data_IF_094293224780
#
_entry.id   IF_094293224780
#
_cell.length_a   1.000
_cell.length_b   1.000
_cell.length_c   1.000
_cell.angle_alpha   90.00
_cell.angle_beta   90.00
_cell.angle_gamma   90.00
#
_symmetry.space_group_name_H-M   'P 1'
#
loop_
_entity.id
_entity.type
_entity.pdbx_description
1 polymer ?
#
# COMPACT_ATOMS: atom_id res chain seq x y z
N UNK A 1 21.69 9.89 54.32
CA UNK A 1 22.50 9.97 53.06
C UNK A 1 22.95 9.19 52.95
N UNK A 2 23.62 8.20 53.08
CA UNK A 2 24.44 7.35 52.78
C UNK A 2 23.25 6.14 52.23
N UNK A 3 22.48 6.01 52.58
CA UNK A 3 21.39 4.82 52.37
C UNK A 3 20.46 5.27 50.80
N UNK A 4 20.51 6.49 50.68
CA UNK A 4 19.95 7.39 49.75
C UNK A 4 21.03 7.56 48.52
N UNK A 5 21.98 7.36 48.90
CA UNK A 5 23.46 7.30 47.15
C UNK A 5 23.92 6.49 46.70
N UNK A 6 23.26 5.25 47.77
CA UNK A 6 23.57 3.19 47.76
C UNK A 6 21.85 3.04 46.48
N UNK A 7 20.93 3.67 46.87
CA UNK A 7 19.84 3.59 46.19
C UNK A 7 19.69 4.56 44.87
N UNK A 8 20.24 5.49 44.80
CA UNK A 8 20.70 6.25 43.55
C UNK A 8 21.73 5.49 42.59
N UNK A 9 23.05 4.86 43.10
CA UNK A 9 23.20 4.25 42.50
C UNK A 9 23.18 2.97 42.02
N UNK A 10 22.27 2.08 42.89
CA UNK A 10 21.33 1.10 42.25
C UNK A 10 20.22 1.47 41.14
N UNK A 11 19.45 2.69 41.16
CA UNK A 11 18.98 2.72 39.55
C UNK A 11 19.66 3.40 38.92
N UNK A 12 20.66 3.84 38.92
CA UNK A 12 21.57 4.07 37.65
C UNK A 12 22.49 2.93 36.99
N UNK A 13 22.49 1.42 37.08
CA UNK A 13 22.80 0.74 36.66
C UNK A 13 21.49 -0.36 35.67
N UNK A 14 20.61 0.55 35.80
CA UNK A 14 18.90 -0.62 35.20
C UNK A 14 19.07 0.26 33.65
N UNK A 15 19.54 1.61 32.83
CA UNK A 15 19.57 1.87 31.90
C UNK A 15 20.58 1.82 31.22
N UNK A 16 21.47 0.52 30.86
CA UNK A 16 21.95 0.23 29.93
C UNK A 16 21.35 -1.14 28.82
N UNK A 17 20.32 -1.01 28.71
CA UNK A 17 19.81 -1.72 27.38
C UNK A 17 20.41 -1.58 26.25
N UNK A 18 21.48 -1.74 26.13
CA UNK A 18 22.35 -1.64 24.87
C UNK A 18 21.16 -2.69 23.96
N UNK A 19 20.44 -1.90 23.05
CA UNK A 19 20.19 -2.46 21.69
C UNK A 19 21.05 -3.02 20.68
N UNK A 20 21.45 -4.15 21.12
CA UNK A 20 22.88 -4.53 20.45
C UNK A 20 22.31 -4.55 18.43
N UNK A 21 22.52 -3.90 17.59
CA UNK A 21 22.25 -3.82 16.59
C UNK A 21 23.39 -5.07 15.51
N UNK A 22 22.55 -5.23 14.87
CA UNK A 22 23.32 -6.15 13.52
C UNK A 22 23.38 -5.55 12.51
N UNK A 23 24.66 -5.54 12.04
CA UNK A 23 25.11 -5.15 10.34
C UNK A 23 25.41 -5.67 9.72
N UNK A 24 25.09 -6.05 8.70
CA UNK A 24 25.34 -6.61 7.59
C UNK A 24 25.44 -5.69 5.98
N UNK A 25 26.50 -6.58 5.08
CA UNK A 25 26.37 -5.73 3.62
C UNK A 25 26.15 -6.39 2.71
N UNK A 26 25.66 -5.91 1.63
CA UNK A 26 25.42 -6.17 0.45
C UNK A 26 25.97 -6.57 -0.58
N UNK A 27 26.50 -7.22 -1.36
CA UNK A 27 27.12 -7.09 -2.79
C UNK A 27 26.77 -7.49 -3.69
N UNK A 28 27.05 -6.82 -5.26
CA UNK A 28 26.67 -8.07 -6.23
C UNK A 28 28.20 -9.20 -6.64
N UNK A 29 27.98 -10.15 -7.53
CA UNK A 29 28.65 -10.62 -7.93
C UNK A 29 30.33 -10.17 -8.14
N UNK A 30 30.16 -8.44 -8.24
CA UNK A 30 31.47 -8.48 -8.81
C UNK A 30 32.23 -7.24 -7.82
N UNK A 31 31.81 -7.54 -6.41
CA UNK A 31 32.11 -6.87 -4.64
C UNK A 31 31.33 -5.53 -5.19
N UNK A 32 30.48 -4.86 -6.06
CA UNK A 32 30.16 -3.76 -5.88
C UNK A 32 28.85 -3.41 -4.74
N UNK A 33 28.78 -2.45 -4.06
CA UNK A 33 27.77 -2.69 -3.38
C UNK A 33 26.45 -2.53 -3.62
N UNK A 34 25.31 -3.27 -2.89
CA UNK A 34 23.86 -3.43 -3.79
C UNK A 34 23.02 -2.08 -2.37
N UNK A 35 22.82 -1.16 -3.15
CA UNK A 35 22.43 -0.28 -2.23
C UNK A 35 20.78 -0.23 -2.52
N UNK A 36 20.72 0.45 -1.55
CA UNK A 36 18.45 0.58 -1.05
C UNK A 36 17.94 -1.05 -1.33
N UNK A 37 18.34 -1.71 -0.92
CA UNK A 37 17.41 -3.00 -1.30
C UNK A 37 16.89 -3.19 0.44
N UNK A 38 15.81 -3.84 -0.18
CA UNK A 38 14.89 -3.58 1.00
C UNK A 38 15.40 -5.62 1.93
N UNK A 39 15.58 -5.00 3.36
CA UNK A 39 16.11 -6.53 4.18
C UNK A 39 15.02 -6.06 5.20
N UNK A 40 14.55 -7.39 5.34
CA UNK A 40 12.98 -7.67 6.48
C UNK A 40 13.56 -8.97 7.13
N UNK A 41 13.31 -9.10 8.44
CA UNK A 41 13.03 -10.28 9.23
C UNK A 41 11.43 -10.72 9.41
N UNK A 42 11.40 -11.91 9.41
CA UNK A 42 10.70 -12.51 9.44
C UNK A 42 10.78 -13.47 10.75
N UNK A 43 9.67 -14.02 11.02
CA UNK A 43 9.74 -15.26 12.31
C UNK A 43 9.47 -16.62 11.36
N UNK A 44 10.34 -17.38 11.41
CA UNK A 44 10.58 -18.86 11.15
C UNK A 44 9.71 -19.35 11.41
N UNK A 45 8.30 -19.26 12.22
CA UNK A 45 7.32 -20.35 12.32
C UNK A 45 6.02 -20.18 11.23
N UNK A 46 6.05 -18.79 10.99
CA UNK A 46 4.78 -18.56 10.29
C UNK A 46 5.06 -17.26 9.16
N UNK A 47 6.67 -16.84 8.82
CA UNK A 47 7.03 -15.77 8.09
C UNK A 47 6.20 -14.48 7.81
N UNK A 48 5.93 -14.41 9.69
CA UNK A 48 4.79 -13.09 10.01
C UNK A 48 6.37 -11.94 9.91
N UNK A 49 5.73 -10.68 9.37
CA UNK A 49 6.65 -9.57 9.24
C UNK A 49 7.11 -9.52 10.91
N UNK A 50 8.59 -9.14 11.18
CA UNK A 50 9.20 -8.71 12.56
C UNK A 50 9.86 -7.55 12.08
N UNK A 51 10.71 -7.50 11.12
CA UNK A 51 11.36 -5.79 11.46
C UNK A 51 11.65 -5.85 10.05
N UNK A 52 12.19 -4.65 9.62
CA UNK A 52 12.56 -4.09 8.34
C UNK A 52 13.53 -2.75 8.07
N UNK A 53 14.27 -3.09 7.20
CA UNK A 53 15.67 -1.69 6.96
C UNK A 53 15.82 -1.34 5.72
N UNK A 54 16.91 -0.79 4.98
CA UNK A 54 17.23 -0.71 4.09
C UNK A 54 18.22 -0.38 3.78
N UNK A 55 19.34 -0.81 3.02
CA UNK A 55 20.49 -0.66 2.92
C UNK A 55 21.15 0.57 2.17
N UNK A 56 21.79 0.98 2.93
CA UNK A 56 22.72 2.49 2.46
C UNK A 56 22.91 2.58 1.19
N UNK A 57 23.94 3.59 0.66
CA UNK A 57 24.53 4.06 -0.40
C UNK A 57 25.61 3.08 -0.78
N UNK A 58 26.50 2.54 0.67
CA UNK A 58 27.51 1.55 0.66
C UNK A 58 27.18 -0.23 0.72
N UNK A 59 25.29 -0.03 0.60
CA UNK A 59 25.11 -1.57 0.54
C UNK A 59 25.01 -1.86 1.91
N UNK A 60 25.62 -1.39 2.96
CA UNK A 60 25.60 -1.63 4.89
C UNK A 60 24.04 -1.31 5.22
N UNK A 61 23.42 -2.17 5.74
CA UNK A 61 22.27 -1.99 6.49
C UNK A 61 22.33 -2.48 8.11
N UNK A 62 21.34 -2.32 8.88
CA UNK A 62 21.44 -2.12 10.22
C UNK A 62 20.37 -2.87 10.68
N UNK A 63 19.79 -3.22 11.61
CA UNK A 63 18.57 -4.00 12.40
C UNK A 63 18.85 -4.35 13.59
N UNK A 64 17.72 -4.20 14.39
CA UNK A 64 17.99 -4.57 15.46
C UNK A 64 17.95 -6.18 15.99
N UNK A 65 18.75 -6.71 17.20
CA UNK A 65 18.70 -7.88 17.61
C UNK A 65 17.69 -8.11 18.03
N UNK A 66 16.54 -9.65 17.49
CA UNK A 66 15.43 -9.97 18.06
C UNK A 66 16.15 -11.06 18.53
N UNK A 67 15.31 -11.71 19.43
CA UNK A 67 15.29 -13.05 20.20
C UNK A 67 14.61 -13.93 19.30
N UNK A 68 14.91 -15.35 19.13
CA UNK A 68 14.20 -16.04 17.94
C UNK A 68 14.60 -16.45 16.87
N UNK A 69 14.07 -17.73 16.40
CA UNK A 69 14.87 -18.07 15.12
C UNK A 69 13.52 -17.59 13.90
N UNK A 70 14.63 -16.18 13.31
CA UNK A 70 14.28 -15.86 12.51
C UNK A 70 14.65 -15.93 11.17
N UNK A 71 14.33 -15.25 9.70
CA UNK A 71 14.26 -15.70 8.70
C UNK A 71 15.10 -14.10 8.13
N UNK A 72 15.89 -13.77 7.57
CA UNK A 72 16.37 -12.68 6.89
C UNK A 72 15.84 -12.88 4.94
N UNK A 73 14.78 -12.39 4.91
CA UNK A 73 14.68 -11.87 3.28
C UNK A 73 15.05 -10.90 2.64
N UNK A 74 16.10 -10.56 1.49
CA UNK A 74 16.77 -9.63 1.31
C UNK A 74 16.49 -9.29 -0.24
N UNK A 75 15.77 -8.16 -0.92
CA UNK A 75 15.08 -8.21 -2.21
C UNK A 75 15.58 -6.89 -2.49
N UNK A 76 15.77 -6.73 -3.63
CA UNK A 76 16.46 -5.79 -4.70
C UNK A 76 15.94 -5.51 -6.14
N UNK A 77 15.43 -4.75 -6.69
CA UNK A 77 14.82 -4.89 -8.12
C UNK A 77 16.00 -4.93 -9.10
N UNK A 78 16.55 -5.58 -9.46
CA UNK A 78 17.40 -6.44 -10.73
C UNK A 78 17.89 -7.81 -9.72
N UNK A 79 17.63 -7.76 -8.75
CA UNK A 79 18.08 -9.06 -8.08
C UNK A 79 17.55 -10.26 -7.85
N UNK A 80 18.03 -11.30 -7.70
CA UNK A 80 17.30 -12.56 -7.26
C UNK A 80 17.24 -12.11 -5.30
N UNK A 81 15.96 -12.72 -5.34
CA UNK A 81 15.40 -12.54 -3.89
C UNK A 81 16.33 -13.64 -2.71
N UNK A 82 17.38 -13.20 -1.88
CA UNK A 82 18.39 -13.96 -0.97
C UNK A 82 17.24 -14.02 0.22
N UNK A 83 17.29 -15.69 0.85
CA UNK A 83 16.19 -16.07 1.59
C UNK A 83 17.11 -16.73 2.82
N UNK A 84 18.01 -16.32 3.91
CA UNK A 84 18.92 -16.51 5.00
C UNK A 84 18.15 -16.82 6.40
N UNK A 85 18.62 -18.02 7.11
CA UNK A 85 18.67 -17.90 8.21
C UNK A 85 19.38 -16.93 8.85
N UNK A 86 18.69 -16.10 9.96
CA UNK A 86 19.36 -14.90 10.91
C UNK A 86 20.26 -15.74 11.92
N UNK A 87 21.16 -16.60 11.71
CA UNK A 87 21.95 -17.15 12.76
C UNK A 87 23.27 -16.89 13.10
N UNK A 88 24.00 -16.07 12.23
CA UNK A 88 25.47 -15.14 12.28
C UNK A 88 25.76 -13.34 11.78
N UNK A 89 26.16 -12.71 12.34
CA UNK A 89 26.42 -11.49 11.96
C UNK A 89 27.72 -10.89 12.37
N UNK A 90 28.41 -10.14 11.97
CA UNK A 90 28.11 -9.57 10.66
C UNK A 90 28.44 -10.83 9.61
N UNK A 91 27.62 -10.28 8.36
CA UNK A 91 27.53 -11.12 7.06
C UNK A 91 27.53 -10.20 5.96
N UNK A 92 28.15 -10.86 4.86
CA UNK A 92 28.47 -9.98 4.22
C UNK A 92 27.61 -10.98 2.92
N UNK A 93 26.34 -10.38 2.42
CA UNK A 93 25.72 -11.16 1.30
C UNK A 93 25.72 -10.49 -0.17
N UNK A 94 26.36 -11.81 -0.69
CA UNK A 94 26.06 -11.38 -2.62
C UNK A 94 25.07 -11.73 -2.89
N UNK A 95 24.29 -10.63 -3.81
CA UNK A 95 23.23 -10.70 -4.90
C UNK A 95 23.88 -10.88 -5.69
N UNK A 96 22.75 -12.31 -6.46
CA UNK A 96 22.57 -12.47 -7.75
C UNK A 96 21.92 -11.46 -8.65
N UNK A 97 22.23 -11.37 -9.80
CA UNK A 97 21.57 -10.10 -10.61
C UNK A 97 20.20 -11.55 -11.36
N UNK A 98 19.36 -11.03 -11.69
CA UNK A 98 17.86 -11.74 -11.64
C UNK A 98 17.84 -11.61 -13.54
N UNK A 99 18.92 -12.41 -14.36
CA UNK A 99 19.03 -12.41 -15.92
C UNK A 99 17.45 -12.42 -16.66
N UNK A 100 17.00 -13.39 -15.40
CA UNK A 100 15.54 -14.05 -15.96
C UNK A 100 14.17 -12.90 -16.01
N UNK A 101 14.42 -11.54 -15.51
CA UNK A 101 12.93 -10.86 -15.71
C UNK A 101 12.76 -10.46 -16.73
N UNK A 102 13.13 -10.58 -17.57
CA UNK A 102 12.86 -9.72 -18.86
C UNK A 102 13.71 -11.06 -20.19
N UNK A 103 12.22 -11.39 -20.45
CA UNK A 103 12.40 -12.61 -21.96
C UNK A 103 13.04 -11.46 -22.78
N UNK A 104 14.03 -11.92 -23.37
CA UNK A 104 14.91 -11.77 -24.43
C UNK A 104 15.02 -10.28 -25.09
N UNK A 105 14.97 -9.35 -24.42
CA UNK A 105 15.28 -7.63 -24.80
C UNK A 105 16.74 -7.51 -23.80
N UNK A 106 17.37 -7.39 -24.93
CA UNK A 106 18.97 -7.33 -24.49
C UNK A 106 18.87 -4.97 -24.50
N UNK A 107 18.05 -5.19 -23.05
CA UNK A 107 18.27 -3.64 -22.77
C UNK A 107 19.06 -3.31 -21.92
N UNK A 108 20.47 -2.89 -22.52
CA UNK A 108 21.49 -2.41 -21.52
C UNK A 108 20.72 -1.42 -20.11
N UNK A 109 20.39 -2.37 -19.60
CA UNK A 109 19.18 -1.91 -18.39
C UNK A 109 19.53 -0.24 -17.32
N UNK A 110 18.61 0.09 -17.81
CA UNK A 110 18.49 1.81 -16.96
C UNK A 110 17.84 1.20 -15.65
N UNK A 111 18.47 0.63 -14.99
CA UNK A 111 18.79 0.46 -13.60
C UNK A 111 18.22 1.98 -12.51
N UNK A 112 16.63 1.27 -12.08
CA UNK A 112 16.69 3.07 -11.14
C UNK A 112 17.93 3.54 -10.07
N UNK A 113 18.13 4.85 -10.79
CA UNK A 113 18.87 5.32 -9.70
C UNK A 113 18.08 6.09 -8.66
N UNK A 114 18.90 6.08 -7.13
CA UNK A 114 18.22 6.08 -6.34
C UNK A 114 19.08 7.40 -5.75
N UNK A 115 18.60 8.66 -5.09
CA UNK A 115 19.59 10.12 -4.47
C UNK A 115 18.72 10.42 -2.91
N UNK A 116 19.27 10.57 -2.18
CA UNK A 116 19.23 10.99 -0.89
C UNK A 116 19.16 11.97 -1.41
N UNK A 117 18.00 12.73 -0.57
CA UNK A 117 17.75 14.60 -0.40
C UNK A 117 17.48 14.87 0.50
N UNK A 118 17.43 16.20 1.26
CA UNK A 118 17.36 16.51 2.74
C UNK A 118 16.44 16.36 3.03
N UNK A 119 15.31 15.62 2.51
CA UNK A 119 13.79 15.35 2.74
C UNK A 119 14.04 13.60 2.99
N UNK A 120 14.48 12.79 2.05
CA UNK A 120 14.04 11.34 1.85
C UNK A 120 14.57 10.78 0.94
N UNK A 121 14.43 9.59 0.19
CA UNK A 121 15.10 9.02 -0.46
C UNK A 121 14.07 9.21 -1.83
N UNK A 122 14.74 9.87 -2.90
CA UNK A 122 14.13 9.92 -4.36
C UNK A 122 14.41 8.68 -5.25
N UNK A 123 13.54 7.84 -5.84
CA UNK A 123 13.71 7.21 -6.56
C UNK A 123 13.67 7.97 -8.40
N UNK A 124 14.34 7.87 -9.43
CA UNK A 124 13.72 8.23 -10.61
C UNK A 124 13.50 6.86 -11.34
N UNK A 125 12.60 6.90 -11.66
CA UNK A 125 11.76 6.24 -12.82
C UNK A 125 11.71 6.19 -13.95
N UNK A 126 11.81 7.83 -14.57
CA UNK A 126 11.59 7.79 -16.52
C UNK A 126 12.79 7.12 -16.64
N UNK A 127 12.73 6.55 -17.88
CA UNK A 127 13.70 5.80 -18.66
C UNK A 127 14.34 4.48 -17.76
N UNK A 128 13.52 4.23 -16.89
CA UNK A 128 14.36 2.73 -15.79
C UNK A 128 13.19 1.55 -16.23
N UNK A 129 13.63 0.35 -16.06
CA UNK A 129 12.84 -0.78 -15.57
C UNK A 129 11.30 -0.27 -14.99
N UNK A 130 11.55 0.15 -13.91
CA UNK A 130 10.20 0.80 -13.50
C UNK A 130 9.01 1.63 -13.85
N UNK A 131 10.05 2.36 -15.05
CA UNK A 131 8.66 2.94 -16.21
C UNK A 131 7.88 2.17 -16.86
N UNK A 132 8.36 1.20 -16.93
CA UNK A 132 7.23 -0.25 -17.87
C UNK A 132 6.55 -0.82 -17.03
N UNK A 133 6.31 -0.90 -15.83
CA UNK A 133 6.05 -1.94 -14.70
C UNK A 133 4.28 -1.48 -15.22
N UNK A 134 4.09 -0.45 -16.13
CA UNK A 134 2.54 -0.94 -16.00
C UNK A 134 1.58 0.26 -15.26
N UNK A 135 1.53 0.57 -13.79
CA UNK A 135 0.57 1.22 -13.42
C UNK A 135 1.44 1.74 -12.10
N UNK A 136 1.60 3.48 -11.61
CA UNK A 136 2.18 3.74 -10.20
C UNK A 136 1.92 2.80 -9.42
N UNK A 137 0.74 2.06 -8.97
CA UNK A 137 0.91 0.91 -8.03
C UNK A 137 1.99 -0.08 -8.35
N UNK A 138 2.42 -0.77 -9.37
CA UNK A 138 3.06 -1.75 -9.76
C UNK A 138 4.39 -0.79 -9.46
N UNK A 139 5.10 0.18 -9.76
CA UNK A 139 6.07 1.10 -9.20
C UNK A 139 6.52 0.83 -7.99
N UNK A 140 5.16 1.05 -7.15
CA UNK A 140 5.35 1.84 -5.66
C UNK A 140 5.83 0.14 -4.81
N UNK A 141 5.33 -0.53 -5.64
CA UNK A 141 5.62 -2.15 -4.47
C UNK A 141 7.59 -2.33 -4.42
N UNK A 142 7.77 -1.63 -5.64
CA UNK A 142 9.70 -1.89 -5.84
C UNK A 142 10.11 -0.17 -5.35
N UNK A 143 9.43 0.53 -4.46
CA UNK A 143 10.31 1.64 -3.81
C UNK A 143 10.72 0.82 -2.69
N UNK A 144 12.39 1.50 -2.57
CA UNK A 144 12.97 0.84 -1.45
C UNK A 144 12.59 1.79 0.33
N UNK A 145 11.96 0.26 0.99
CA UNK A 145 11.35 1.07 2.03
C UNK A 145 9.56 1.15 2.39
N UNK A 146 8.65 1.03 1.13
CA UNK A 146 8.00 1.45 0.94
C UNK A 146 7.20 -0.71 0.75
N UNK A 147 6.20 -0.83 1.47
CA UNK A 147 5.81 -2.21 1.00
C UNK A 147 4.29 -2.18 1.23
N UNK A 148 3.40 -3.19 0.34
CA UNK A 148 1.87 -3.04 -0.29
C UNK A 148 1.44 -4.20 1.14
N UNK A 149 0.56 -3.98 2.02
CA UNK A 149 0.13 -4.64 3.09
C UNK A 149 -1.51 -4.88 3.22
N UNK A 150 -2.12 -5.51 2.78
CA UNK A 150 -3.87 -5.68 2.76
C UNK A 150 -4.53 -4.51 2.25
N UNK A 151 -4.24 -4.02 0.66
CA UNK A 151 -4.41 -2.93 -0.11
C UNK A 151 -3.73 -1.62 0.47
N UNK A 152 -3.24 -1.47 1.70
CA UNK A 152 -2.47 -0.20 2.22
C UNK A 152 -1.37 -0.80 1.97
N UNK A 153 -0.38 0.84 1.81
CA UNK A 153 1.10 0.65 1.56
C UNK A 153 1.35 1.37 3.31
N UNK A 154 2.41 0.88 4.01
CA UNK A 154 3.47 1.23 4.71
C UNK A 154 4.69 1.06 4.44
N UNK A 155 5.18 2.07 5.45
CA UNK A 155 6.58 2.28 5.28
C UNK A 155 7.61 1.56 6.90
N UNK A 156 8.56 1.11 6.25
CA UNK A 156 8.80 0.27 7.41
C UNK A 156 9.43 0.79 8.65
N UNK A 157 8.59 0.72 9.83
CA UNK A 157 8.60 1.37 11.18
C UNK A 157 8.25 2.27 11.11
N UNK A 158 7.31 3.01 10.29
CA UNK A 158 6.27 4.41 10.62
C UNK A 158 5.04 4.13 10.17
N UNK A 159 4.63 2.96 10.01
CA UNK A 159 3.12 2.91 8.99
C UNK A 159 2.93 3.47 7.70
N UNK A 160 1.48 3.41 7.99
CA UNK A 160 0.93 3.80 6.31
C UNK A 160 1.11 5.34 6.20
N UNK A 161 1.50 5.92 5.06
CA UNK A 161 2.77 6.91 4.21
C UNK A 161 1.00 7.96 4.17
N UNK A 162 1.16 9.04 3.69
CA UNK A 162 0.35 10.11 3.21
C UNK A 162 1.06 10.11 1.77
N UNK A 163 -0.02 10.28 0.44
CA UNK A 163 0.37 9.94 -0.71
C UNK A 163 0.27 11.53 -1.33
N UNK A 164 1.24 12.00 -2.34
CA UNK A 164 0.63 13.31 -2.97
C UNK A 164 1.70 12.64 -4.58
N UNK A 165 0.51 13.27 -5.76
CA UNK A 165 0.45 13.44 -6.65
C UNK A 165 0.66 14.62 -7.37
N UNK A 166 1.84 14.98 -7.81
CA UNK A 166 2.05 16.41 -8.16
C UNK A 166 1.69 17.38 -7.17
N UNK A 167 2.10 17.35 -5.97
CA UNK A 167 1.57 17.88 -4.70
C UNK A 167 0.14 18.29 -4.15
N UNK A 168 -0.82 17.49 -5.02
CA UNK A 168 -1.98 17.28 -4.57
C UNK A 168 -1.98 15.89 -3.30
N UNK A 169 -2.44 15.61 -3.02
CA UNK A 169 -3.07 14.95 -1.57
C UNK A 169 -3.50 13.84 -2.35
N UNK A 170 -3.68 12.15 -2.27
CA UNK A 170 -4.10 11.16 -2.84
C UNK A 170 -5.15 10.32 -1.49
N UNK A 171 -6.30 10.64 -2.41
CA UNK A 171 -7.49 10.34 -1.21
C UNK A 171 -7.93 8.80 -1.56
N UNK A 172 -7.52 8.67 -2.62
CA UNK A 172 -8.27 6.88 -3.17
C UNK A 172 -6.84 6.50 -3.76
N UNK A 173 -6.12 5.26 -2.87
CA UNK A 173 -5.51 4.50 -3.86
C UNK A 173 -5.77 3.97 -4.82
N UNK A 174 -7.08 3.80 -5.40
CA UNK A 174 -7.20 3.25 -7.05
C UNK A 174 -6.81 4.27 -7.96
N UNK A 175 -6.40 5.54 -7.71
CA UNK A 175 -5.92 6.19 -8.73
C UNK A 175 -4.58 5.89 -9.09
N UNK A 176 -3.83 5.34 -8.18
CA UNK A 176 -2.41 4.85 -8.88
C UNK A 176 -2.68 4.15 -9.42
N UNK A 177 -3.51 2.73 -9.32
CA UNK A 177 -3.92 1.74 -10.73
C UNK A 177 -4.25 2.76 -12.15
N UNK A 178 -5.14 3.55 -11.97
CA UNK A 178 -5.01 4.65 -13.31
C UNK A 178 -3.61 5.31 -13.64
N UNK A 179 -3.20 5.94 -12.90
CA UNK A 179 -1.50 6.20 -13.54
C UNK A 179 -0.36 5.17 -13.53
N UNK A 180 -0.38 5.67 -15.12
CA UNK A 180 0.57 4.61 -16.15
C UNK A 180 2.02 5.35 -14.96
N UNK A 181 2.64 3.69 -15.15
CA UNK A 181 4.21 4.08 -15.01
C UNK A 181 5.40 5.14 -15.45
N UNK A 182 5.07 4.93 -17.25
CA UNK A 182 6.02 5.56 -17.90
C UNK A 182 5.56 7.43 -17.69
N UNK A 183 4.38 7.36 -16.86
CA UNK A 183 4.42 9.15 -16.68
C UNK A 183 5.28 9.57 -15.52
N UNK A 184 5.32 8.66 -14.73
CA UNK A 184 6.17 9.10 -13.81
C UNK A 184 7.53 9.36 -13.97
N UNK A 185 7.97 10.66 -13.52
CA UNK A 185 9.47 10.98 -13.85
C UNK A 185 9.85 10.53 -12.34
N UNK A 186 9.53 10.66 -11.17
CA UNK A 186 10.53 10.32 -9.87
C UNK A 186 9.08 9.76 -8.62
N UNK A 187 9.76 9.07 -7.74
CA UNK A 187 8.91 8.63 -6.32
C UNK A 187 10.07 8.87 -5.38
N UNK A 188 9.25 10.01 -4.48
CA UNK A 188 10.43 10.70 -3.18
C UNK A 188 9.30 9.50 -1.67
N UNK A 189 10.29 8.88 -1.33
CA UNK A 189 9.92 8.24 -0.15
C UNK A 189 10.45 9.45 1.51
N UNK A 190 9.92 10.31 2.11
CA UNK A 190 10.08 10.62 3.18
C UNK A 190 9.94 10.31 4.34
N UNK A 191 10.81 9.61 5.05
CA UNK A 191 10.54 9.19 6.56
C UNK A 191 10.46 9.72 7.65
N UNK A 192 10.57 10.95 7.36
CA UNK A 192 10.91 12.05 8.23
C UNK A 192 10.32 13.62 7.92
N UNK A 193 9.20 13.10 7.80
CA UNK A 193 8.86 14.91 7.31
C UNK A 193 8.68 15.82 8.27
N UNK A 194 9.34 16.93 7.78
CA UNK A 194 9.08 18.32 8.55
C UNK A 194 7.87 19.22 8.98
N UNK A 195 8.09 19.95 9.40
CA UNK A 195 7.37 20.64 9.90
C UNK A 195 5.91 21.58 9.13
N UNK A 196 5.86 21.32 7.68
CA UNK A 196 4.74 21.88 6.70
C UNK A 196 4.24 20.30 6.97
N UNK A 197 4.23 19.60 7.26
CA UNK A 197 3.19 18.14 7.45
C UNK A 197 2.70 18.22 8.85
N UNK A 198 1.03 17.48 8.83
CA UNK A 198 0.71 17.18 10.63
C UNK A 198 1.72 16.52 11.36
N UNK A 199 1.55 16.79 12.00
CA UNK A 199 2.48 16.10 13.71
C UNK A 199 1.91 14.33 13.59
N UNK A 200 0.84 14.30 12.91
CA UNK A 200 0.54 12.58 13.03
C UNK A 200 0.88 12.13 11.66
N UNK A 201 1.84 12.46 10.69
CA UNK A 201 2.06 11.76 9.79
C UNK A 201 3.56 11.44 9.71
N UNK A 202 3.57 10.23 9.43
CA UNK A 202 5.29 9.30 9.88
C UNK A 202 5.82 9.41 8.73
N UNK A 203 5.19 9.27 7.86
CA UNK A 203 5.76 8.97 6.55
C UNK A 203 5.18 9.69 5.06
N UNK A 204 5.79 10.13 4.51
CA UNK A 204 5.25 10.65 2.90
C UNK A 204 5.43 10.04 1.70
N UNK A 205 5.12 9.69 0.29
CA UNK A 205 5.28 9.24 -0.54
C UNK A 205 4.73 10.72 -1.44
N UNK A 206 6.03 10.93 -2.73
CA UNK A 206 5.75 12.16 -3.28
C UNK A 206 5.48 11.48 -4.74
N UNK A 207 4.96 11.36 -5.44
CA UNK A 207 5.06 11.05 -7.32
C UNK A 207 4.90 12.40 -7.98
N UNK A 208 5.83 12.45 -8.85
CA UNK A 208 6.08 13.60 -9.49
C UNK A 208 6.30 12.62 -10.85
N UNK A 209 4.98 13.27 -11.68
CA UNK A 209 4.95 13.26 -13.15
C UNK A 209 5.76 13.99 -13.97
N UNK A 210 5.87 13.44 -15.37
CA UNK A 210 6.55 14.33 -16.48
C UNK A 210 5.54 15.07 -17.04
N UNK A 211 6.25 16.17 -17.39
CA UNK A 211 5.44 16.95 -17.86
C UNK A 211 4.78 16.49 -19.04
N UNK A 212 3.72 17.09 -19.56
CA UNK A 212 2.50 16.18 -20.79
C UNK A 212 3.41 16.92 -21.80
N UNK A 213 4.76 16.88 -23.16
CA UNK A 213 4.93 17.83 -23.99
C UNK A 213 4.14 17.48 -25.01
N UNK A 214 3.75 18.70 -25.81
CA UNK A 214 3.18 19.06 -27.24
C UNK A 214 2.19 19.45 -26.82
N UNK A 215 1.47 20.37 -27.98
CA UNK A 215 0.25 20.55 -28.51
C UNK A 215 -0.71 19.10 -28.96
N UNK A 216 -2.19 19.57 -29.22
CA UNK A 216 -3.11 19.02 -29.77
C UNK A 216 -3.72 18.02 -28.71
N UNK A 217 -4.29 17.09 -29.48
CA UNK A 217 -5.36 16.07 -28.91
C UNK A 217 -4.69 14.66 -28.45
N UNK A 218 -4.55 13.87 -27.64
CA UNK A 218 -3.69 12.52 -27.13
C UNK A 218 -4.92 12.00 -26.34
N UNK A 219 -4.86 10.83 -26.55
CA UNK A 219 -5.73 9.53 -26.09
C UNK A 219 -5.13 8.09 -25.74
N UNK A 220 -5.09 7.80 -25.03
CA UNK A 220 -4.74 6.11 -24.81
C UNK A 220 -5.68 5.38 -24.06
N UNK A 221 -5.90 3.95 -24.78
CA UNK A 221 -6.72 2.93 -24.39
C UNK A 221 -6.03 1.32 -23.33
N UNK A 222 -6.11 1.50 -22.39
CA UNK A 222 -5.99 -0.11 -21.46
C UNK A 222 -6.82 -0.79 -21.45
N UNK A 223 -6.78 -2.04 -21.94
CA UNK A 223 -7.70 -2.96 -21.60
C UNK A 223 -7.01 -4.17 -21.05
N UNK A 224 -7.15 -4.55 -19.74
CA UNK A 224 -7.20 -5.47 -19.27
C UNK A 224 -7.52 -7.05 -18.97
N UNK A 225 -7.25 -8.43 -18.70
CA UNK A 225 -8.15 -9.01 -18.68
C UNK A 225 -7.12 -10.07 -17.64
N UNK A 226 -7.93 -10.77 -16.45
CA UNK A 226 -7.40 -11.07 -15.29
C UNK A 226 -8.09 -12.59 -15.61
N UNK A 227 -7.36 -14.04 -14.88
CA UNK A 227 -8.24 -14.85 -15.05
C UNK A 227 -7.61 -15.78 -13.74
N UNK A 228 -7.95 -15.97 -12.86
CA UNK A 228 -7.84 -16.64 -11.90
C UNK A 228 -8.94 -18.26 -11.52
N UNK A 229 -9.61 -17.95 -10.32
CA UNK A 229 -10.78 -18.39 -10.22
C UNK A 229 -12.25 -17.96 -10.76
N UNK A 230 -12.33 -16.65 -10.49
CA UNK A 230 -13.03 -15.83 -11.55
C UNK A 230 -11.95 -14.85 -12.36
N UNK A 231 -12.95 -14.63 -14.00
CA UNK A 231 -13.03 -13.25 -14.61
C UNK A 231 -13.00 -12.06 -14.17
N UNK A 232 -11.91 -11.41 -14.10
CA UNK A 232 -11.64 -9.63 -14.02
C UNK A 232 -11.52 -9.17 -14.93
N UNK A 233 -12.07 -7.71 -15.33
CA UNK A 233 -11.58 -6.72 -15.98
C UNK A 233 -11.76 -5.48 -15.89
N UNK A 234 -10.34 -4.69 -16.38
CA UNK A 234 -10.10 -3.52 -16.50
C UNK A 234 -10.26 -2.33 -17.40
N UNK A 235 -10.97 -1.02 -17.77
CA UNK A 235 -11.44 -0.54 -19.06
C UNK A 235 -10.98 0.56 -18.67
N UNK A 236 -9.78 1.57 -19.49
CA UNK A 236 -9.71 2.39 -19.24
C UNK A 236 -9.24 3.19 -20.49
N UNK A 237 -10.55 4.16 -20.33
CA UNK A 237 -9.38 5.76 -21.77
C UNK A 237 -9.19 7.34 -20.34
N UNK A 238 -7.45 7.52 -20.95
CA UNK A 238 -7.25 8.32 -20.61
C UNK A 238 -7.27 9.31 -22.11
N UNK A 239 -7.42 10.12 -21.86
CA UNK A 239 -7.38 11.54 -23.01
C UNK A 239 -7.33 12.86 -22.43
N UNK A 240 -6.42 14.11 -23.45
CA UNK A 240 -5.79 14.91 -22.78
C UNK A 240 -5.92 15.80 -24.28
N UNK A 241 -6.42 17.11 -24.06
CA UNK A 241 -6.00 18.17 -25.46
C UNK A 241 -5.45 19.03 -24.62
N UNK A 242 -4.40 19.79 -25.35
CA UNK A 242 -3.48 20.99 -24.92
C UNK A 242 -3.12 21.83 -25.89
N UNK A 243 -3.38 23.21 -25.58
CA UNK A 243 -3.09 24.46 -26.66
C UNK A 243 -2.86 25.34 -26.01
N UNK A 244 -1.63 26.09 -26.07
CA UNK A 244 -0.74 27.10 -25.69
C UNK A 244 -1.06 26.82 -24.48
N UNK A 245 -1.64 27.60 -23.18
CA UNK A 245 -1.46 27.87 -21.55
C UNK A 245 -2.89 26.82 -20.84
N UNK A 246 -3.83 25.90 -21.99
CA UNK A 246 -4.77 25.51 -21.46
C UNK A 246 -4.95 23.57 -21.42
N UNK A 247 -4.70 22.89 -20.61
CA UNK A 247 -4.41 21.72 -21.02
C UNK A 247 -5.86 21.34 -19.77
N UNK A 248 -6.25 20.19 -21.28
CA UNK A 248 -7.97 19.95 -20.50
C UNK A 248 -7.51 18.00 -20.84
N UNK A 249 -7.96 17.09 -19.93
CA UNK A 249 -8.13 16.30 -19.59
C UNK A 249 -8.86 15.29 -18.86
N UNK A 250 -9.40 14.04 -19.24
CA UNK A 250 -9.97 12.99 -18.59
C UNK A 250 -9.28 11.67 -18.22
N UNK A 251 -10.23 10.79 -17.66
CA UNK A 251 -10.33 9.56 -17.43
C UNK A 251 -11.70 8.78 -17.35
N UNK A 252 -11.70 7.77 -18.42
CA UNK A 252 -12.74 6.80 -17.65
C UNK A 252 -12.40 5.64 -17.66
N UNK A 253 -12.92 4.75 -16.37
CA UNK A 253 -12.16 3.99 -15.73
C UNK A 253 -13.46 2.96 -15.26
N UNK A 254 -13.24 1.79 -15.43
CA UNK A 254 -14.08 0.67 -15.36
C UNK A 254 -13.42 -0.83 -14.41
N UNK A 255 -13.55 -1.22 -13.74
CA UNK A 255 -13.12 -2.47 -13.56
C UNK A 255 -14.59 -3.49 -12.55
N UNK A 256 -14.22 -4.50 -13.57
CA UNK A 256 -14.92 -6.02 -12.16
C UNK A 256 -14.12 -6.41 -11.85
N UNK A 257 -14.18 -7.00 -10.43
CA UNK A 257 -13.38 -7.99 -9.61
C UNK A 257 -14.68 -8.84 -9.35
N UNK A 258 -14.56 -10.57 -9.59
CA UNK A 258 -14.85 -11.13 -8.54
C UNK A 258 -13.55 -11.90 -7.75
N UNK A 259 -14.35 -12.25 -6.46
CA UNK A 259 -12.98 -12.97 -5.86
C UNK A 259 -13.96 -13.62 -4.63
N UNK A 260 -12.64 -15.16 -3.92
CA UNK A 260 -13.64 -15.59 -2.57
C UNK A 260 -11.93 -15.68 -2.04
N UNK A 261 -12.37 -15.56 -0.87
CA UNK A 261 -11.55 -15.98 0.53
C UNK A 261 -12.10 -17.37 0.98
N UNK A 262 -11.25 -18.39 1.60
CA UNK A 262 -11.45 -19.44 2.13
C UNK A 262 -10.69 -19.48 3.37
N UNK A 263 -10.79 -19.79 4.44
CA UNK A 263 -10.14 -20.23 5.65
C UNK A 263 -10.60 -21.06 6.55
N UNK A 264 -9.79 -21.44 7.40
CA UNK A 264 -9.96 -22.90 8.69
C UNK A 264 -9.28 -22.40 9.70
N UNK A 265 -9.56 -21.98 10.64
CA UNK A 265 -8.88 -21.64 11.85
C UNK A 265 -9.58 -22.18 13.44
N UNK A 266 -8.91 -22.57 13.99
CA UNK A 266 -9.22 -23.17 15.69
C UNK A 266 -9.42 -21.66 16.24
N UNK A 267 -10.16 -21.64 18.04
CA UNK A 267 -10.20 -20.32 18.89
C UNK A 267 -10.67 -21.14 20.34
N UNK A 268 -9.36 -20.73 20.71
CA UNK A 268 -9.40 -21.45 22.68
C UNK A 268 -10.02 -20.27 23.14
N UNK A 269 -10.99 -20.96 23.85
CA UNK A 269 -11.46 -19.52 25.00
C UNK A 269 -11.43 -20.28 26.28
N UNK A 270 -10.29 -19.86 27.30
CA UNK A 270 -9.93 -20.13 28.79
C UNK A 270 -11.00 -19.49 29.57
N UNK A 271 -12.09 -19.94 30.20
CA UNK A 271 -12.90 -19.47 30.79
C UNK A 271 -13.27 -20.90 32.43
N UNK A 272 -13.93 -20.72 32.89
CA UNK A 272 -14.56 -21.62 33.80
C UNK A 272 -14.74 -23.06 32.84
N UNK A 273 -15.29 -23.09 31.53
CA UNK A 273 -14.97 -23.91 30.59
C UNK A 273 -13.94 -23.97 29.74
N UNK A 274 -13.57 -24.84 28.91
CA UNK A 274 -12.53 -24.94 28.02
C UNK A 274 -13.81 -25.00 26.98
N UNK A 275 -13.94 -23.26 26.14
CA UNK A 275 -14.46 -23.46 24.89
C UNK A 275 -13.42 -23.62 23.36
N UNK A 276 -13.88 -24.73 22.84
CA UNK A 276 -13.01 -24.75 21.33
C UNK A 276 -13.85 -24.89 20.44
N UNK A 277 -13.68 -23.94 19.48
CA UNK A 277 -14.39 -23.92 18.11
C UNK A 277 -13.28 -24.17 16.81
N UNK A 278 -13.93 -25.05 16.29
CA UNK A 278 -12.71 -25.29 14.64
C UNK A 278 -14.40 -24.63 13.87
N UNK A 279 -13.24 -23.30 13.46
CA UNK A 279 -14.24 -22.60 12.51
C UNK A 279 -13.78 -22.79 10.93
N UNK A 280 -14.93 -22.94 9.76
CA UNK A 280 -14.98 -22.78 8.69
C UNK A 280 -15.39 -21.43 7.85
N UNK A 281 -14.49 -20.60 7.22
CA UNK A 281 -15.20 -19.57 6.25
C UNK A 281 -14.99 -19.38 4.92
N UNK A 282 -15.83 -19.05 4.01
CA UNK A 282 -15.59 -19.09 2.78
C UNK A 282 -16.86 -17.55 2.58
N UNK A 283 -15.84 -16.86 1.80
CA UNK A 283 -16.37 -15.70 1.59
C UNK A 283 -15.87 -15.07 0.38
N UNK A 284 -17.38 -14.89 -0.42
CA UNK A 284 -17.24 -14.36 -2.16
C UNK A 284 -17.69 -12.66 -2.37
N UNK A 285 -16.84 -12.51 -2.74
CA UNK A 285 -17.12 -11.01 -3.35
C UNK A 285 -17.18 -10.75 -4.90
N UNK A 286 -18.27 -9.98 -5.48
CA UNK A 286 -18.48 -9.34 -6.44
C UNK A 286 -18.71 -7.54 -6.60
N UNK A 287 -17.43 -7.33 -7.76
CA UNK A 287 -17.01 -5.56 -7.43
C UNK A 287 -17.26 -5.62 -8.74
N UNK A 288 -17.78 -4.08 -8.85
CA UNK A 288 -17.90 -3.33 -10.02
C UNK A 288 -17.30 -2.20 -9.58
N UNK A 289 -16.47 -1.34 -10.79
CA UNK A 289 -15.74 0.23 -10.12
C UNK A 289 -16.05 0.98 -11.03
N UNK A 290 -16.82 2.05 -11.15
CA UNK A 290 -16.50 3.16 -12.09
C UNK A 290 -16.24 4.33 -11.87
N UNK A 291 -15.23 4.76 -12.39
CA UNK A 291 -14.19 6.31 -11.88
C UNK A 291 -14.33 6.84 -13.36
N UNK A 292 -14.90 8.24 -13.51
CA UNK A 292 -14.86 9.21 -14.24
C UNK A 292 -14.02 10.33 -13.58
N UNK A 293 -12.78 10.77 -14.56
CA UNK A 293 -12.39 12.10 -14.20
C UNK A 293 -12.38 13.47 -15.07
N UNK A 294 -12.50 14.76 -15.01
CA UNK A 294 -12.39 15.20 -16.07
C UNK A 294 -11.38 16.85 -15.67
N UNK A 295 -10.50 17.06 -15.89
CA UNK A 295 -10.25 18.51 -15.37
C UNK A 295 -9.72 19.31 -16.36
N UNK A 296 -9.54 20.52 -15.87
CA UNK A 296 -8.44 21.57 -16.86
C UNK A 296 -7.54 22.62 -16.09
N UNK A 297 -6.69 22.57 -16.64
CA UNK A 297 -5.29 23.26 -16.20
C UNK A 297 -4.99 24.77 -17.14
N UNK A 298 -4.70 25.20 -16.20
CA UNK A 298 -4.34 26.98 -17.28
C UNK A 298 -2.94 27.04 -16.44
N UNK A 299 -2.46 27.51 -17.39
CA UNK A 299 -0.57 28.02 -16.62
C UNK A 299 -0.76 29.34 -17.00
N UNK A 300 -0.60 30.27 -16.28
CA UNK A 300 -0.38 31.75 -16.17
C UNK A 300 0.83 32.23 -17.12
N UNK A 301 1.62 31.48 -16.54
CA UNK A 301 3.40 31.15 -17.07
C UNK A 301 3.79 30.13 -16.71
N UNK A 302 5.35 29.96 -16.85
CA UNK A 302 6.03 28.95 -16.23
C UNK A 302 6.05 28.40 -15.18
N UNK A 303 5.56 29.80 -13.85
CA UNK A 303 5.77 29.36 -12.42
C UNK A 303 4.40 29.25 -11.84
N UNK A 304 3.41 29.31 -12.56
CA UNK A 304 1.75 29.76 -12.11
C UNK A 304 1.11 29.43 -13.11
N UNK A 305 0.32 28.17 -11.90
CA UNK A 305 -0.64 27.62 -13.08
C UNK A 305 -2.01 27.15 -11.85
N UNK A 306 -3.03 27.38 -12.48
CA UNK A 306 -4.09 26.64 -11.33
C UNK A 306 -5.29 26.03 -12.12
N UNK A 307 -6.02 24.87 -11.99
CA UNK A 307 -6.35 23.90 -12.27
C UNK A 307 -7.74 23.73 -11.23
N UNK A 308 -8.87 22.77 -12.54
CA UNK A 308 -10.13 22.54 -11.33
C UNK A 308 -10.20 20.90 -11.83
N UNK A 309 -10.53 19.63 -10.87
CA UNK A 309 -10.80 18.24 -11.62
C UNK A 309 -12.11 17.86 -10.74
N UNK A 310 -12.83 17.59 -11.75
CA UNK A 310 -13.80 16.96 -11.04
C UNK A 310 -13.74 15.58 -11.09
N UNK A 311 -13.88 14.51 -10.24
CA UNK A 311 -13.80 13.38 -10.18
C UNK A 311 -15.86 12.77 -9.91
N UNK A 312 -16.31 11.71 -10.48
CA UNK A 312 -17.29 11.21 -10.14
C UNK A 312 -17.03 9.19 -9.78
N UNK A 313 -17.20 8.58 -9.09
CA UNK A 313 -16.99 7.51 -8.24
C UNK A 313 -18.77 7.12 -8.31
N UNK A 314 -18.57 5.15 -8.60
CA UNK A 314 -19.56 4.69 -8.96
C UNK A 314 -19.31 3.39 -8.35
N UNK A 315 -20.08 2.27 -7.15
CA UNK A 315 -20.05 0.86 -7.32
C UNK A 315 -21.14 0.09 -7.93
N UNK A 316 -21.68 0.14 -9.00
CA UNK A 316 -23.11 -0.21 -9.88
C UNK A 316 -23.12 -1.75 -8.97
N UNK A 317 -22.14 -2.52 -8.53
CA UNK A 317 -22.84 -4.17 -8.10
C UNK A 317 -21.51 -3.82 -7.02
N UNK A 318 -21.58 -4.60 -5.68
CA UNK A 318 -20.83 -4.84 -5.17
C UNK A 318 -21.29 -5.77 -3.78
N UNK A 319 -21.39 -6.85 -4.23
CA UNK A 319 -22.22 -8.01 -3.30
C UNK A 319 -20.83 -9.05 -2.60
N UNK A 320 -21.40 -9.03 -1.61
CA UNK A 320 -20.66 -9.64 -0.25
C UNK A 320 -21.83 -11.49 0.10
N UNK A 321 -20.97 -12.31 -0.39
CA UNK A 321 -21.39 -13.63 0.01
C UNK A 321 -20.29 -14.60 1.66
N UNK A 322 -20.86 -14.65 2.61
CA UNK A 322 -19.86 -15.49 3.58
C UNK A 322 -20.78 -16.14 3.99
N UNK A 323 -20.33 -17.61 4.13
CA UNK A 323 -20.71 -18.74 4.69
C UNK A 323 -19.68 -19.01 6.10
N UNK A 324 -20.11 -18.80 7.42
CA UNK A 324 -19.06 -19.29 8.28
C UNK A 324 -19.90 -20.26 9.02
N UNK A 325 -18.89 -21.53 9.74
CA UNK A 325 -19.51 -22.28 10.21
C UNK A 325 -18.46 -22.92 11.16
N UNK A 326 -18.87 -23.34 12.56
CA UNK A 326 -18.42 -23.28 13.46
C UNK A 326 -18.55 -24.66 14.44
N UNK A 327 -18.44 -25.73 14.75
CA UNK A 327 -18.05 -26.55 15.58
C UNK A 327 -17.39 -26.05 16.54
N UNK A 328 -18.64 -26.41 18.20
CA UNK A 328 -18.36 -25.80 18.96
C UNK A 328 -18.10 -26.89 20.15
N UNK A 329 -17.43 -26.97 20.72
CA UNK A 329 -17.16 -27.60 22.48
C UNK A 329 -16.67 -26.80 23.58
N UNK A 330 -17.25 -27.88 24.19
CA UNK A 330 -17.02 -27.47 25.99
C UNK A 330 -16.30 -28.82 26.70
N UNK A 331 -15.27 -28.60 26.78
CA UNK A 331 -13.98 -29.84 27.92
C UNK A 331 -14.08 -30.88 26.70
N UNK A 332 -13.65 -30.64 25.51
CA UNK A 332 -13.63 -31.39 24.47
C UNK A 332 -15.15 -32.28 24.39
N UNK A 333 -16.28 -31.98 24.43
CA UNK A 333 -17.19 -32.73 24.21
C UNK A 333 -18.05 -31.85 23.42
N UNK A 334 -18.38 -32.26 22.14
CA UNK A 334 -19.32 -31.27 21.09
C UNK A 334 -20.71 -30.90 21.50
N UNK A 335 -21.08 -29.60 21.61
CA UNK A 335 -21.90 -28.76 22.56
C UNK A 335 -22.95 -28.47 21.34
N UNK A 336 -22.06 -27.54 20.25
CA UNK A 336 -22.78 -26.64 19.26
C UNK A 336 -22.37 -27.02 18.22
N UNK A 337 -23.59 -26.99 16.76
CA UNK A 337 -22.48 -26.48 15.07
C UNK A 337 -23.49 -25.09 15.09
N UNK A 338 -22.83 -24.42 14.69
CA UNK A 338 -23.33 -23.06 14.44
C UNK A 338 -22.85 -22.67 13.04
N UNK A 339 -24.25 -23.12 12.01
CA UNK A 339 -23.74 -21.81 11.01
C UNK A 339 -24.57 -20.62 10.02
N UNK A 340 -23.94 -19.87 9.54
CA UNK A 340 -24.13 -18.42 9.39
C UNK A 340 -24.10 -18.38 7.96
N UNK A 341 -25.12 -17.72 7.27
CA UNK A 341 -25.25 -17.64 6.01
C UNK A 341 -25.48 -15.83 6.01
N UNK A 342 -24.10 -14.77 5.84
CA UNK A 342 -24.41 -13.97 5.66
C UNK A 342 -24.46 -13.01 3.81
N UNK A 343 -25.60 -12.46 3.64
CA UNK A 343 -25.57 -11.82 2.33
C UNK A 343 -25.36 -10.28 2.49
N UNK A 344 -24.67 -9.52 2.16
CA UNK A 344 -24.68 -8.43 2.25
C UNK A 344 -24.69 -7.49 0.88
N UNK A 345 -25.26 -6.50 0.37
CA UNK A 345 -25.19 -5.34 -1.12
C UNK A 345 -24.67 -4.09 -0.35
N UNK A 346 -23.65 -3.84 -0.89
CA UNK A 346 -23.46 -2.35 -0.68
C UNK A 346 -24.05 -1.12 -1.64
N UNK A 347 -24.82 -0.74 -1.29
CA UNK A 347 -25.62 0.54 -2.06
C UNK A 347 -24.18 1.59 -2.42
N UNK A 348 -23.87 2.12 -3.44
CA UNK A 348 -23.08 2.89 -3.15
C UNK A 348 -23.53 4.21 -4.34
N UNK A 349 -24.12 5.32 -3.72
CA UNK A 349 -24.55 6.50 -4.67
C UNK A 349 -23.02 6.93 -5.40
N UNK A 350 -23.25 7.59 -6.34
CA UNK A 350 -22.02 7.84 -6.92
C UNK A 350 -21.76 9.13 -5.87
N UNK A 351 -20.38 8.82 -6.01
CA UNK A 351 -19.30 9.93 -5.35
C UNK A 351 -19.02 10.97 -5.71
N UNK A 352 -19.20 12.32 -5.46
CA UNK A 352 -18.58 13.30 -6.30
C UNK A 352 -17.54 13.98 -5.50
N UNK A 353 -16.31 14.19 -6.30
CA UNK A 353 -15.37 15.56 -5.97
C UNK A 353 -14.91 16.57 -6.69
N UNK A 354 -14.89 17.65 -6.08
CA UNK A 354 -14.39 18.94 -6.82
C UNK A 354 -12.48 19.16 -6.05
N UNK A 355 -11.93 19.04 -6.98
CA UNK A 355 -10.56 19.71 -6.43
C UNK A 355 -10.19 21.09 -7.21
N UNK A 356 -10.10 22.03 -6.49
CA UNK A 356 -9.21 23.42 -6.91
C UNK A 356 -7.91 23.55 -6.42
N UNK A 357 -7.40 23.80 -7.60
CA UNK A 357 -5.66 23.58 -6.89
C UNK A 357 -4.87 25.01 -7.85
N UNK A 358 -3.84 25.69 -6.94
CA UNK A 358 -3.45 26.80 -7.51
C UNK A 358 -1.42 26.56 -6.96
N UNK A 359 -1.06 26.12 -7.93
CA UNK A 359 0.61 26.50 -7.55
C UNK A 359 1.73 27.41 -8.36
N UNK A 360 2.13 28.06 -7.60
CA UNK A 360 2.58 29.32 -7.98
C UNK A 360 3.57 30.10 -7.28
N UNK A 361 4.34 30.84 -8.00
CA UNK A 361 5.72 31.79 -6.93
C UNK A 361 5.48 32.90 -6.69
N UNK A 362 4.77 33.79 -5.72
CA UNK A 362 5.19 35.14 -5.51
C UNK A 362 6.37 35.54 -5.23
N UNK A 363 7.00 36.25 -6.17
CA UNK A 363 8.44 36.75 -5.93
C UNK A 363 9.17 35.60 -5.19
N UNK A 364 9.61 35.16 -4.42
CA UNK A 364 10.39 34.68 -3.23
C UNK A 364 9.81 33.13 -2.47
N UNK A 365 8.44 33.23 -3.04
CA UNK A 365 7.58 32.57 -2.17
C UNK A 365 6.89 31.37 -2.75
N UNK A 366 7.24 30.83 -2.33
CA UNK A 366 6.10 29.46 -3.26
C UNK A 366 4.91 29.03 -2.93
N UNK A 367 3.70 29.47 -3.09
CA UNK A 367 2.52 29.01 -3.26
C UNK A 367 1.78 28.29 -3.57
N UNK A 368 1.42 26.92 -2.53
CA UNK A 368 0.68 25.84 -3.21
C UNK A 368 -0.62 26.00 -2.58
N UNK A 369 -1.83 25.57 -3.30
CA UNK A 369 -3.31 26.00 -2.62
C UNK A 369 -3.96 24.83 -3.30
N UNK A 370 -4.81 24.57 -2.05
CA UNK A 370 -5.88 22.55 -2.55
C UNK A 370 -6.72 22.96 -1.71
N UNK A 371 -8.16 23.15 -2.60
CA UNK A 371 -9.32 23.07 -1.88
C UNK A 371 -9.87 22.17 -2.52
N UNK A 372 -10.54 21.12 -1.27
CA UNK A 372 -11.69 19.65 -2.12
C UNK A 372 -12.80 19.47 -1.26
N UNK A 373 -13.87 19.60 -2.35
CA UNK A 373 -15.34 19.35 -2.08
C UNK A 373 -15.85 18.11 -2.37
N UNK A 374 -16.03 16.92 -1.02
CA UNK A 374 -16.26 15.67 -1.69
C UNK A 374 -17.81 15.44 -0.99
N UNK A 375 -18.88 15.26 -1.76
CA UNK A 375 -20.05 14.53 -1.80
C UNK A 375 -20.08 13.23 -1.37
N UNK A 376 -20.16 12.22 -0.52
CA UNK A 376 -20.45 11.02 -0.97
C UNK A 376 -21.37 10.29 -0.12
N UNK A 377 -22.53 9.67 -0.66
CA UNK A 377 -23.26 8.88 0.51
C UNK A 377 -23.69 7.10 -0.19
N UNK A 378 -23.19 6.73 1.02
CA UNK A 378 -23.04 5.01 1.13
C UNK A 378 -24.23 4.43 1.90
N UNK A 379 -24.38 3.16 1.72
CA UNK A 379 -25.18 2.69 2.00
C UNK A 379 -25.67 0.64 2.34
N UNK A 380 -25.40 0.03 2.87
CA UNK A 380 -25.53 -1.16 2.84
C UNK A 380 -26.68 -1.91 3.48
N UNK A 381 -26.68 -3.18 2.82
CA UNK A 381 -28.08 -3.90 2.93
C UNK A 381 -27.53 -5.68 3.66
N UNK A 382 -27.24 -6.06 4.97
CA UNK A 382 -27.04 -7.30 5.20
C UNK A 382 -28.14 -7.68 5.69
N UNK A 383 -28.20 -9.46 5.30
CA UNK A 383 -28.93 -9.87 6.02
C UNK A 383 -28.21 -11.20 6.40
N UNK A 384 -28.24 -11.69 7.55
CA UNK A 384 -27.72 -12.90 8.22
C UNK A 384 -28.47 -13.83 8.97
N UNK A 385 -28.23 -14.85 8.24
CA UNK A 385 -29.02 -16.49 9.25
C UNK A 385 -28.45 -16.72 9.88
N UNK A 386 -28.45 -17.08 10.99
CA UNK A 386 -27.96 -18.12 12.09
C UNK A 386 -28.82 -19.62 12.74
N UNK A 387 -27.92 -19.91 12.37
CA UNK A 387 -28.39 -21.60 12.75
C UNK A 387 -27.58 -22.22 13.52
N UNK A 388 -28.68 -23.03 14.52
CA UNK A 388 -27.44 -23.60 16.17
C UNK A 388 -28.26 -25.07 16.21
N UNK A 389 -27.59 -25.83 16.22
CA UNK A 389 -28.27 -27.22 16.66
C UNK A 389 -28.41 -27.56 17.70
N UNK A 390 -28.59 -26.65 19.04
CA UNK A 390 -28.62 -26.94 20.39
C UNK A 390 -30.12 -25.93 20.61
N UNK A 391 -30.69 -24.90 19.57
CA UNK A 391 -31.74 -24.27 19.31
C UNK A 391 -32.50 -24.46 18.83
N UNK A 392 -33.95 -24.74 19.27
CA UNK A 392 -34.69 -24.71 17.88
C UNK A 392 -34.81 -23.49 17.05
N UNK A 393 -34.35 -22.26 17.63
CA UNK A 393 -34.79 -20.97 17.50
C UNK A 393 -34.05 -20.72 15.60
N UNK A 394 -34.00 -20.36 15.10
CA UNK A 394 -33.47 -19.61 13.92
C UNK A 394 -33.66 -18.42 13.65
N UNK A 395 -32.08 -17.60 13.87
CA UNK A 395 -32.43 -16.60 13.84
C UNK A 395 -31.95 -15.68 12.83
N UNK A 396 -32.56 -14.88 11.88
CA UNK A 396 -32.52 -13.56 10.88
C UNK A 396 -32.43 -12.07 11.24
N UNK A 397 -31.04 -11.73 11.15
CA UNK A 397 -30.84 -10.28 11.56
C UNK A 397 -30.95 -9.39 9.93
N UNK A 398 -31.64 -8.61 10.28
CA UNK A 398 -31.23 -7.68 9.13
C UNK A 398 -31.04 -6.26 9.27
N UNK A 399 -29.95 -6.21 8.66
CA UNK A 399 -29.29 -4.27 8.66
C UNK A 399 -29.52 -3.61 7.61
N UNK A 400 -29.78 -2.33 7.83
CA UNK A 400 -29.93 -1.49 6.38
C UNK A 400 -29.09 -0.86 7.25
N UNK A 401 -28.00 -0.04 6.68
CA UNK A 401 -26.89 1.32 6.99
C UNK A 401 -27.18 2.10 6.14
N UNK A 402 -27.43 3.19 6.64
CA UNK A 402 -27.00 4.64 5.38
C UNK A 402 -26.13 5.36 5.78
N UNK A 403 -25.21 6.08 4.95
CA UNK A 403 -24.09 6.65 6.03
C UNK A 403 -23.91 7.80 4.57
N UNK A 404 -24.02 9.72 5.14
CA UNK A 404 -23.76 10.39 4.28
C UNK A 404 -22.48 11.46 4.33
N UNK A 405 -21.60 11.67 4.13
CA UNK A 405 -20.68 12.57 4.23
C UNK A 405 -20.34 13.82 3.28
N UNK A 406 -20.13 14.98 3.96
CA UNK A 406 -20.32 16.42 3.31
C UNK A 406 -18.99 16.79 3.34
#
# INVERSE_FOLDING_TARGET
MRKLILLLGLVLQVIIVNAQRVSGSLVDEKGNPVSFANVVLLSSKDSSFVQGTISNEQGIFSIDQTSGNNILRISCLGFIPVTKAYAQFPVTIVMHEDVNLLGEVVVKGNRPSYKLTAEGLQTHVQGTVLSKMGTAEDVLKHIPGLQKKNDAYEVFGKGSPIIYVNGRLLRDLSELDQLKSEDIKNVELITSPGARYDASVKAVVKITTRPIKGEGFGFDVRSGYNQWEYAGFVEQLNWNYRRDKLDVFGTVYYRKSEGFDESRFTQDVHVDTLWHQDNYQFAKTNQQAFTNIAGVNYAFDENNSIGVKYTLKANPDARYHTIFNSDVYADGTHYDYLANDINATAYYNPSHSVNVYYKGMAGKTEIDFNADYLFDKNGDNTIQREESSNKEDRVVTSTNTLRSEL
#
